data_IF_376356976410
#
_entry.id   IF_376356976410
#
_cell.length_a   1.000
_cell.length_b   1.000
_cell.length_c   1.000
_cell.angle_alpha   90.00
_cell.angle_beta   90.00
_cell.angle_gamma   90.00
#
_symmetry.space_group_name_H-M   'P 1'
#
loop_
_entity.id
_entity.type
_entity.pdbx_description
1 polymer ?
#
# COMPACT_ATOMS: atom_id res chain seq x y z
N UNK A 1 -34.21 1.70 -2.62
CA UNK A 1 -32.84 1.57 -2.48
C UNK A 1 -32.55 3.39 -2.01
N UNK A 2 -31.93 3.28 -0.72
CA UNK A 2 -31.78 4.53 -0.54
C UNK A 2 -30.44 4.83 -1.09
N UNK A 3 -30.93 6.55 -1.24
CA UNK A 3 -29.56 7.20 -2.42
C UNK A 3 -29.18 7.70 -1.22
N UNK A 4 -27.31 7.25 -2.03
CA UNK A 4 -26.63 7.80 -1.25
C UNK A 4 -26.30 9.64 -1.35
N UNK A 5 -26.35 10.80 -0.66
CA UNK A 5 -26.63 11.81 -0.70
C UNK A 5 -25.45 12.40 0.27
N UNK A 6 -24.20 11.80 0.31
CA UNK A 6 -22.76 11.54 1.02
C UNK A 6 -21.28 12.06 -0.02
N UNK A 7 -21.92 11.56 -1.23
CA UNK A 7 -20.95 11.33 -2.43
C UNK A 7 -20.97 12.69 -3.30
N UNK A 8 -20.36 13.40 -3.77
CA UNK A 8 -19.78 14.21 -4.34
C UNK A 8 -19.94 13.93 -5.89
N UNK A 9 -19.59 12.80 -6.41
CA UNK A 9 -18.85 12.05 -7.18
C UNK A 9 -19.92 11.57 -7.88
N UNK A 10 -21.18 11.92 -7.58
CA UNK A 10 -22.12 10.89 -8.60
C UNK A 10 -22.69 9.27 -7.85
N UNK A 11 -24.05 8.82 -7.99
CA UNK A 11 -24.50 7.61 -7.86
C UNK A 11 -23.15 6.27 -8.65
N UNK A 12 -22.29 5.58 -7.30
CA UNK A 12 -21.45 4.61 -7.52
C UNK A 12 -19.61 5.57 -7.50
N UNK A 13 -19.57 6.24 -7.13
CA UNK A 13 -17.87 7.08 -7.42
C UNK A 13 -17.51 6.52 -8.63
N UNK A 14 -18.26 6.33 -9.76
CA UNK A 14 -17.36 6.13 -11.13
C UNK A 14 -16.42 7.04 -11.55
N UNK A 15 -16.86 8.59 -10.96
CA UNK A 15 -15.60 9.10 -11.03
C UNK A 15 -14.87 9.79 -10.42
N UNK A 16 -14.64 9.09 -9.31
CA UNK A 16 -14.08 9.51 -8.36
C UNK A 16 -12.70 9.19 -8.28
N UNK A 17 -11.85 8.43 -8.98
CA UNK A 17 -10.46 8.11 -9.54
C UNK A 17 -9.96 9.27 -10.61
N UNK A 18 -10.92 9.42 -11.29
CA UNK A 18 -10.90 10.64 -12.07
C UNK A 18 -11.16 12.22 -11.43
N UNK A 19 -11.62 12.27 -10.78
CA UNK A 19 -11.80 13.80 -10.00
C UNK A 19 -10.97 13.95 -8.67
N UNK A 20 -10.37 12.38 -8.41
CA UNK A 20 -9.18 13.05 -7.62
C UNK A 20 -7.77 13.49 -8.63
N UNK A 21 -7.74 12.86 -9.68
CA UNK A 21 -6.46 13.14 -10.06
C UNK A 21 -6.93 14.75 -10.21
N UNK A 22 -8.23 15.20 -11.09
CA UNK A 22 -8.50 16.22 -11.80
C UNK A 22 -8.36 17.25 -10.40
N UNK A 23 -8.55 17.11 -9.43
CA UNK A 23 -8.20 17.99 -7.91
C UNK A 23 -7.06 17.89 -7.29
N UNK A 24 -6.31 16.85 -7.82
CA UNK A 24 -4.99 16.94 -7.40
C UNK A 24 -3.71 17.88 -7.91
N UNK A 25 -4.65 18.22 -9.36
CA UNK A 25 -3.97 19.25 -10.35
C UNK A 25 -3.61 20.48 -9.55
N UNK A 26 -4.84 21.05 -8.97
CA UNK A 26 -4.98 22.46 -8.10
C UNK A 26 -4.99 22.25 -6.69
N UNK A 27 -3.52 21.39 -5.92
CA UNK A 27 -3.03 21.04 -5.07
C UNK A 27 -1.59 21.69 -5.11
N UNK A 28 -1.42 22.77 -4.15
CA UNK A 28 0.25 23.47 -4.21
C UNK A 28 0.69 22.25 -3.53
N UNK A 29 1.73 21.73 -3.98
CA UNK A 29 2.76 20.95 -3.25
C UNK A 29 3.71 21.48 -2.63
N UNK A 30 3.98 22.84 -2.49
CA UNK A 30 4.49 23.70 -1.21
C UNK A 30 4.16 23.63 -0.37
N UNK A 31 4.70 23.13 1.48
CA UNK A 31 4.54 23.42 2.39
C UNK A 31 4.41 24.61 2.87
N UNK A 32 3.68 25.83 3.26
CA UNK A 32 4.10 27.03 3.72
C UNK A 32 5.09 26.99 5.25
N UNK A 33 4.67 25.90 5.90
CA UNK A 33 5.25 26.38 7.45
C UNK A 33 6.57 25.60 7.13
N UNK A 34 6.94 24.49 6.26
CA UNK A 34 8.40 23.87 5.83
C UNK A 34 9.16 24.79 4.84
N UNK A 35 8.07 25.82 4.31
CA UNK A 35 9.22 26.11 3.10
C UNK A 35 9.90 25.68 1.70
N UNK A 36 8.91 24.15 1.48
CA UNK A 36 9.41 23.97 0.31
C UNK A 36 8.60 22.74 -0.30
N UNK A 37 8.73 22.79 -1.50
CA UNK A 37 8.25 21.67 -1.85
C UNK A 37 8.29 19.79 -1.28
N UNK A 38 7.10 19.67 -0.63
CA UNK A 38 7.31 18.42 -0.13
C UNK A 38 7.89 17.27 -0.50
N UNK A 39 7.03 17.00 -2.11
CA UNK A 39 7.56 16.15 -2.70
C UNK A 39 8.97 15.76 -3.27
N UNK A 40 9.74 16.84 -3.43
CA UNK A 40 11.34 16.96 -3.76
C UNK A 40 12.01 16.63 -2.74
N UNK A 41 11.46 16.72 -1.51
CA UNK A 41 12.58 16.86 0.23
C UNK A 41 12.00 15.49 0.59
N UNK A 42 10.80 14.97 0.83
CA UNK A 42 10.63 13.89 1.58
C UNK A 42 10.03 12.70 0.57
N UNK A 43 10.71 11.55 0.81
CA UNK A 43 10.62 10.59 -0.22
C UNK A 43 9.29 10.00 0.31
N UNK A 44 8.51 9.19 -0.70
CA UNK A 44 6.91 8.22 -1.16
C UNK A 44 7.50 7.12 -0.32
N UNK A 45 7.20 6.53 1.28
CA UNK A 45 7.11 5.87 1.94
C UNK A 45 5.95 4.97 1.17
N UNK A 46 6.40 3.78 0.96
CA UNK A 46 5.99 2.52 0.39
C UNK A 46 5.46 1.36 1.37
N UNK A 47 4.37 0.70 1.64
CA UNK A 47 4.71 -0.51 3.06
C UNK A 47 3.49 -1.37 2.44
N UNK A 48 4.27 -2.40 2.92
CA UNK A 48 3.31 -3.61 2.31
C UNK A 48 3.21 -3.61 1.01
N UNK A 49 3.60 -2.98 -0.07
CA UNK A 49 3.80 -2.97 -1.28
C UNK A 49 3.94 -3.56 -2.79
N UNK A 50 2.71 -3.51 -3.57
CA UNK A 50 3.44 -4.07 -5.25
C UNK A 50 3.87 -2.94 -5.61
N UNK A 51 4.78 -3.15 -5.94
CA UNK A 51 5.40 -1.92 -6.71
C UNK A 51 5.55 -2.67 -8.42
N UNK A 52 4.61 -2.05 -9.24
CA UNK A 52 4.24 -2.00 -10.55
C UNK A 52 5.76 -2.25 -11.27
N UNK A 53 5.74 -3.39 -12.34
CA UNK A 53 6.41 -3.75 -13.09
C UNK A 53 6.78 -2.32 -14.19
N UNK A 54 5.97 -1.84 -14.79
CA UNK A 54 5.83 -1.11 -15.96
C UNK A 54 5.40 -1.46 -17.42
N UNK A 55 5.94 -2.60 -17.69
CA UNK A 55 5.77 -3.45 -18.62
C UNK A 55 4.62 -4.06 -18.55
N UNK A 56 4.29 -4.94 -17.79
CA UNK A 56 2.68 -5.45 -17.25
C UNK A 56 2.18 -4.88 -16.07
N UNK A 57 0.99 -4.82 -16.31
CA UNK A 57 0.07 -5.00 -15.28
C UNK A 57 -0.04 -6.13 -14.26
N UNK A 58 -0.40 -5.93 -12.80
CA UNK A 58 -0.77 -6.29 -11.65
C UNK A 58 -0.83 -7.48 -12.00
N UNK A 59 -2.79 -7.56 -12.86
CA UNK A 59 -3.27 -8.92 -13.15
C UNK A 59 -2.44 -9.75 -14.42
N UNK A 60 -2.06 -9.12 -14.92
CA UNK A 60 -0.72 -10.31 -15.94
C UNK A 60 0.33 -11.10 -15.27
N UNK A 61 0.77 -10.32 -14.68
CA UNK A 61 1.70 -11.00 -13.53
C UNK A 61 1.13 -11.89 -12.93
N UNK A 62 -0.14 -11.66 -11.54
CA UNK A 62 -1.39 -12.66 -11.30
C UNK A 62 -1.26 -13.62 -12.31
N UNK A 63 -1.77 -14.03 -13.03
CA UNK A 63 -2.39 -14.49 -14.06
C UNK A 63 -1.48 -15.60 -14.27
N UNK A 64 -0.21 -15.17 -14.61
CA UNK A 64 1.21 -15.69 -14.93
C UNK A 64 1.48 -16.57 -13.99
N UNK A 65 2.13 -15.90 -13.06
CA UNK A 65 2.70 -16.93 -11.81
C UNK A 65 1.83 -15.95 -10.25
N UNK A 66 0.93 -16.17 -9.71
CA UNK A 66 0.33 -15.62 -8.63
C UNK A 66 1.12 -15.92 -7.07
N UNK A 67 1.57 -17.31 -7.21
CA UNK A 67 2.61 -17.47 -6.40
C UNK A 67 4.20 -17.41 -6.48
N UNK A 68 4.24 -16.62 -7.21
CA UNK A 68 5.55 -15.74 -7.50
C UNK A 68 5.35 -14.42 -6.47
N UNK A 69 4.10 -13.87 -6.09
CA UNK A 69 3.89 -12.87 -5.18
C UNK A 69 3.63 -12.55 -4.03
N UNK A 70 2.40 -14.08 -3.99
CA UNK A 70 1.75 -14.21 -2.81
C UNK A 70 1.80 -15.23 -2.16
N UNK A 71 1.59 -15.55 -0.98
CA UNK A 71 1.34 -16.30 -0.27
C UNK A 71 0.44 -17.50 -1.16
N UNK A 72 0.62 -18.82 -1.32
CA UNK A 72 -0.10 -19.30 -1.65
C UNK A 72 -1.65 -19.74 -0.76
N UNK A 73 -1.33 -19.52 0.26
CA UNK A 73 -2.72 -19.35 1.29
C UNK A 73 -3.57 -18.27 1.13
N UNK A 74 -3.16 -17.58 0.54
CA UNK A 74 -3.42 -15.68 0.52
C UNK A 74 -4.50 -15.87 -0.99
N UNK A 75 -4.24 -16.89 -2.11
CA UNK A 75 -4.74 -17.07 -3.16
C UNK A 75 -6.16 -17.86 -3.22
N UNK A 76 -7.04 -16.65 -3.57
CA UNK A 76 -8.35 -16.61 -3.38
C UNK A 76 -9.38 -16.30 -2.10
N UNK A 77 -8.55 -15.93 -1.24
CA UNK A 77 -9.13 -14.70 -0.12
C UNK A 77 -9.53 -14.25 0.16
N UNK A 78 -10.93 -13.54 0.55
CA UNK A 78 -11.15 -12.09 0.18
C UNK A 78 -11.23 -11.48 1.91
N UNK A 79 -10.60 -11.09 2.68
CA UNK A 79 -10.37 -10.61 4.10
C UNK A 79 -11.49 -10.11 4.05
N UNK A 80 -12.48 -9.27 3.21
CA UNK A 80 -13.44 -8.59 3.32
C UNK A 80 -14.75 -8.93 3.98
N UNK A 81 -14.67 -10.16 3.34
CA UNK A 81 -16.08 -11.46 4.32
C UNK A 81 -15.89 -12.58 4.85
N UNK A 82 -14.20 -12.25 5.50
CA UNK A 82 -14.01 -13.98 5.88
C UNK A 82 -13.20 -13.16 7.32
N UNK A 83 -13.94 -12.67 8.33
CA UNK A 83 -12.86 -12.25 9.22
C UNK A 83 -12.02 -13.43 9.73
N UNK A 84 -11.82 -14.51 9.81
CA UNK A 84 -11.03 -15.56 10.28
C UNK A 84 -9.29 -15.36 9.11
N UNK A 85 -9.99 -15.27 7.87
CA UNK A 85 -8.81 -15.04 7.38
C UNK A 85 -8.18 -13.22 7.26
N UNK A 86 -9.05 -12.44 7.05
CA UNK A 86 -8.57 -10.97 8.02
C UNK A 86 -7.56 -11.11 8.97
N UNK A 87 -8.22 -12.20 10.56
CA UNK A 87 -6.78 -12.15 11.38
C UNK A 87 -6.05 -12.93 11.27
N UNK A 88 -5.89 -13.84 10.30
CA UNK A 88 -4.74 -14.76 9.69
C UNK A 88 -3.44 -14.00 9.11
N UNK A 89 -3.99 -13.55 8.46
CA UNK A 89 -3.37 -12.87 6.99
C UNK A 89 -2.89 -11.35 7.63
N UNK A 90 -3.65 -10.56 8.22
CA UNK A 90 -3.71 -8.80 8.13
C UNK A 90 -3.33 -8.61 9.57
N UNK A 91 -3.85 -9.24 10.31
CA UNK A 91 -3.54 -9.38 11.44
C UNK A 91 -3.38 -10.28 13.19
N UNK A 92 -2.37 -10.90 12.37
CA UNK A 92 -2.42 -12.56 12.86
C UNK A 92 -1.23 -11.84 14.44
N UNK A 93 -0.03 -10.66 14.37
CA UNK A 93 0.52 -10.57 15.25
C UNK A 93 0.49 -9.41 16.25
N UNK A 94 -1.02 -8.87 15.64
CA UNK A 94 -2.12 -8.25 17.01
C UNK A 94 -2.57 -9.08 18.03
N UNK A 95 -2.13 -8.05 19.09
CA UNK A 95 -2.98 -8.13 20.29
C UNK A 95 -4.19 -8.33 19.93
N UNK A 96 -4.87 -9.46 20.87
CA UNK A 96 -6.44 -9.55 20.77
C UNK A 96 -7.30 -8.28 20.32
N UNK A 97 -7.49 -7.17 21.63
CA UNK A 97 -8.10 -6.50 21.54
C UNK A 97 -7.85 -5.48 19.97
N UNK A 98 -6.41 -5.12 19.68
CA UNK A 98 -6.51 -4.54 18.79
C UNK A 98 -7.20 -5.55 17.50
N UNK A 99 -6.39 -6.63 17.12
CA UNK A 99 -7.22 -7.59 16.03
C UNK A 99 -8.91 -7.14 16.12
N UNK A 100 -9.13 -7.17 17.39
CA UNK A 100 -10.93 -6.89 17.00
C UNK A 100 -11.42 -6.32 16.36
N UNK A 101 -10.27 -4.67 17.42
CA UNK A 101 -10.92 -3.45 16.65
C UNK A 101 -10.55 -2.96 14.84
N UNK A 102 -9.32 -3.82 14.43
CA UNK A 102 -8.82 -3.74 13.21
C UNK A 102 -9.83 -4.40 12.11
N UNK A 103 -10.64 -5.60 12.80
CA UNK A 103 -11.76 -6.26 12.15
C UNK A 103 -12.72 -5.05 11.66
N UNK A 104 -13.11 -4.51 13.02
CA UNK A 104 -14.34 -3.19 12.73
C UNK A 104 -14.22 -2.22 11.86
N UNK A 105 -13.11 -2.01 11.34
CA UNK A 105 -12.40 -1.05 10.32
C UNK A 105 -12.45 -1.94 9.09
N UNK A 106 -12.73 -3.01 8.64
CA UNK A 106 -12.45 -3.60 7.26
C UNK A 106 -13.41 -2.84 6.35
N UNK A 107 -12.93 -2.31 5.40
CA UNK A 107 -13.46 -1.82 4.40
C UNK A 107 -13.02 -2.66 2.76
N UNK A 108 -13.92 -3.18 2.31
CA UNK A 108 -13.61 -3.70 0.82
C UNK A 108 -12.89 -2.30 0.06
N UNK A 109 -11.76 -2.56 -0.41
CA UNK A 109 -11.03 -2.13 -1.42
C UNK A 109 -10.36 -2.58 -2.54
N UNK A 110 -11.03 -2.66 -3.58
CA UNK A 110 -10.80 -3.81 -5.04
C UNK A 110 -10.56 -2.73 -6.07
N UNK A 111 -9.75 -1.76 -6.13
CA UNK A 111 -9.64 -1.25 -7.31
C UNK A 111 -9.06 -1.45 -8.91
N UNK A 112 -9.45 -2.30 -9.37
CA UNK A 112 -9.84 -3.13 -10.23
C UNK A 112 -9.01 -2.64 -11.67
N UNK A 113 -9.39 -1.22 -11.78
CA UNK A 113 -9.25 0.02 -12.56
C UNK A 113 -7.09 -0.13 -12.51
N UNK A 114 -6.85 -0.18 -11.30
CA UNK A 114 -5.33 0.15 -11.03
C UNK A 114 -4.54 -1.06 -11.25
N UNK A 115 -5.27 -1.76 -10.86
CA UNK A 115 -4.45 -3.67 -11.20
C UNK A 115 -4.40 -4.24 -12.18
N UNK A 116 -5.31 -3.73 -13.46
CA UNK A 116 -5.54 -3.97 -15.00
C UNK A 116 -4.34 -3.09 -15.75
N UNK A 117 -3.59 -1.62 -14.82
CA UNK A 117 -3.03 -0.54 -15.74
C UNK A 117 -1.55 -0.92 -15.86
N UNK A 118 -0.96 -0.70 -16.88
CA UNK A 118 0.56 -0.85 -17.17
C UNK A 118 1.02 0.67 -16.75
N UNK A 119 1.58 0.51 -15.45
CA UNK A 119 2.27 1.83 -14.94
C UNK A 119 3.49 1.45 -14.41
N UNK A 120 4.25 2.23 -14.48
CA UNK A 120 5.72 2.31 -14.49
C UNK A 120 6.40 3.38 -13.35
N UNK A 121 6.74 2.86 -12.44
CA UNK A 121 7.05 4.06 -10.98
C UNK A 121 7.89 4.96 -11.76
N UNK A 122 7.62 6.27 -11.22
CA UNK A 122 8.14 7.55 -11.57
C UNK A 122 9.35 7.73 -11.20
N UNK A 123 10.79 7.76 -12.00
CA UNK A 123 11.89 7.56 -11.59
C UNK A 123 12.40 8.83 -10.20
N UNK A 124 11.60 10.18 -10.94
CA UNK A 124 12.41 11.32 -10.44
C UNK A 124 11.65 11.53 -9.18
N UNK A 125 10.76 10.81 -8.63
CA UNK A 125 10.33 10.49 -7.31
C UNK A 125 11.12 10.17 -6.01
N UNK A 126 11.55 10.62 -4.99
CA UNK A 126 12.17 9.75 -4.18
C UNK A 126 11.06 8.75 -3.18
N UNK A 127 11.34 7.46 -3.25
CA UNK A 127 10.73 6.69 -3.24
C UNK A 127 11.26 5.53 -2.30
N UNK A 128 10.85 5.63 -0.63
CA UNK A 128 11.62 4.23 0.24
C UNK A 128 10.60 3.15 0.19
N UNK A 129 10.98 1.64 -0.10
CA UNK A 129 10.09 0.45 0.28
C UNK A 129 10.50 -0.16 1.54
N UNK A 130 9.41 0.12 2.13
CA UNK A 130 9.17 -0.88 3.80
C UNK A 130 8.72 -2.42 3.64
N UNK A 131 9.39 -2.51 4.00
CA UNK A 131 8.76 -4.58 3.49
C UNK A 131 8.53 -5.78 5.17
N UNK A 132 7.60 -5.73 5.63
CA UNK A 132 6.69 -6.85 6.49
C UNK A 132 7.82 -7.64 6.71
N UNK A 133 8.85 -8.56 7.63
CA UNK A 133 9.20 -9.39 7.22
C UNK A 133 8.64 -10.43 7.34
N UNK A 134 7.56 -10.78 8.21
CA UNK A 134 6.49 -11.78 8.66
C UNK A 134 4.88 -11.33 8.17
N UNK A 135 4.92 -10.49 6.60
CA UNK A 135 3.53 -10.84 5.63
C UNK A 135 3.20 -12.18 5.32
N UNK A 136 1.80 -12.13 5.44
CA UNK A 136 1.32 -13.67 5.15
C UNK A 136 0.49 -13.66 3.65
N UNK A 137 0.88 -12.36 2.97
CA UNK A 137 -0.29 -11.77 1.70
C UNK A 137 0.77 -12.35 0.87
N UNK A 138 1.51 -11.03 0.98
CA UNK A 138 2.74 -10.77 0.13
C UNK A 138 3.76 -11.17 0.06
N UNK A 139 4.45 -12.06 -0.25
CA UNK A 139 6.20 -12.28 -0.16
C UNK A 139 7.46 -11.66 0.14
N UNK A 140 7.40 -11.51 1.20
CA UNK A 140 9.49 -10.46 1.59
C UNK A 140 9.87 -10.72 0.68
N UNK A 141 10.43 -11.82 -0.10
CA UNK A 141 11.35 -12.19 -0.43
C UNK A 141 10.85 -11.32 -2.25
N UNK A 142 10.27 -11.47 -2.68
CA UNK A 142 9.48 -11.17 -3.61
C UNK A 142 9.21 -9.22 -3.69
N UNK A 143 9.17 -9.11 -2.64
CA UNK A 143 8.82 -7.55 -2.41
C UNK A 143 10.17 -6.71 -2.32
N UNK A 144 11.05 -7.62 -1.15
CA UNK A 144 12.57 -6.62 -1.51
C UNK A 144 13.34 -7.10 -2.95
N UNK A 145 13.13 -7.84 -4.01
CA UNK A 145 13.33 -8.07 -5.13
C UNK A 145 12.89 -6.34 -5.82
N UNK A 146 11.25 -6.88 -6.16
CA UNK A 146 10.64 -6.18 -6.59
C UNK A 146 11.00 -4.48 -6.08
N UNK A 147 11.33 -4.40 -4.61
CA UNK A 147 11.87 -2.70 -4.59
C UNK A 147 13.26 -2.12 -4.94
N UNK A 148 14.72 -3.65 -5.77
CA UNK A 148 15.34 -3.45 -5.60
C UNK A 148 15.41 -3.46 -7.73
N UNK A 149 14.58 -4.36 -8.31
CA UNK A 149 14.70 -4.39 -9.70
C UNK A 149 13.97 -3.09 -10.38
N UNK A 150 12.75 -2.77 -9.08
CA UNK A 150 11.59 -1.90 -10.48
C UNK A 150 11.88 -0.28 -9.41
N UNK A 151 12.28 -0.16 -8.61
CA UNK A 151 12.55 1.29 -7.92
C UNK A 151 14.02 1.40 -7.75
N UNK A 152 15.04 0.75 -7.66
CA UNK A 152 16.11 1.13 -7.40
C UNK A 152 16.54 1.38 -6.14
N UNK A 153 15.94 0.63 -5.50
CA UNK A 153 15.82 1.09 -3.99
C UNK A 153 16.19 -0.38 -3.20
N UNK A 154 16.91 -0.19 -1.93
CA UNK A 154 17.38 -1.10 -0.55
C UNK A 154 16.06 -0.91 -0.10
N UNK A 155 15.25 -2.30 0.19
CA UNK A 155 13.85 -2.42 1.40
C UNK A 155 14.36 -2.03 2.23
N UNK A 156 13.55 -1.14 3.34
CA UNK A 156 14.03 -1.24 4.91
C UNK A 156 12.75 -2.70 5.86
N UNK A 157 13.68 -3.51 5.67
CA UNK A 157 12.52 -4.81 6.36
C UNK A 157 12.86 -4.08 7.85
N UNK A 158 11.28 -4.71 8.08
CA UNK A 158 10.75 -4.37 9.28
C UNK A 158 9.81 -5.39 10.37
N UNK A 159 9.97 -5.93 11.30
CA UNK A 159 9.48 -6.81 12.26
C UNK A 159 7.69 -7.21 11.85
N UNK A 160 7.19 -7.82 12.02
CA UNK A 160 5.32 -8.10 11.88
C UNK A 160 5.20 -8.14 10.41
N UNK A 161 3.59 -8.76 10.25
CA UNK A 161 2.96 -8.50 9.40
C UNK A 161 2.65 -7.45 8.29
N UNK A 162 1.34 -8.11 7.11
CA UNK A 162 1.18 -7.56 6.74
C UNK A 162 0.60 -5.49 6.98
N UNK A 163 0.05 -5.60 7.58
CA UNK A 163 -0.67 -4.23 8.63
C UNK A 163 0.45 -3.87 9.82
N UNK A 164 1.40 -3.67 9.66
CA UNK A 164 2.50 -3.02 11.06
C UNK A 164 2.60 -1.89 11.44
N UNK A 165 1.86 -0.89 10.45
CA UNK A 165 0.87 0.40 10.87
C UNK A 165 -0.22 0.22 12.29
N UNK A 166 -0.76 -0.89 12.17
CA UNK A 166 -1.76 -1.42 13.13
C UNK A 166 -1.23 -2.48 14.61
N UNK A 167 0.05 -3.83 13.64
CA UNK A 167 0.69 -4.38 14.51
C UNK A 167 1.29 -3.98 15.45
N UNK A 168 2.34 -3.14 15.03
CA UNK A 168 3.72 -2.20 15.63
C UNK A 168 4.19 -0.93 15.25
N UNK A 169 2.95 0.41 15.68
CA UNK A 169 3.29 0.73 15.06
C UNK A 169 4.45 2.07 15.66
N UNK A 170 4.87 1.42 17.02
CA UNK A 170 6.24 2.08 17.42
C UNK A 170 7.29 2.01 16.59
N UNK A 171 7.16 0.68 15.95
CA UNK A 171 8.69 0.03 15.26
C UNK A 171 8.20 0.53 13.73
N UNK A 172 7.05 0.79 12.80
CA UNK A 172 7.48 1.43 12.11
C UNK A 172 7.70 2.57 12.11
N UNK A 173 6.70 4.05 13.03
CA UNK A 173 7.42 4.86 13.47
C UNK A 173 8.66 5.55 13.61
N UNK A 174 9.58 4.55 13.66
CA UNK A 174 11.10 4.67 14.05
C UNK A 174 11.78 4.35 12.98
N UNK A 175 11.38 3.32 12.34
CA UNK A 175 11.44 3.37 10.49
C UNK A 175 11.29 4.26 9.56
N UNK A 176 10.20 5.00 9.83
CA UNK A 176 10.12 6.55 8.97
C UNK A 176 11.08 7.73 9.78
N UNK A 177 10.88 7.57 10.89
CA UNK A 177 12.12 9.15 11.29
C UNK A 177 12.81 8.70 11.31
N UNK A 178 13.58 7.14 10.81
CA UNK A 178 14.92 7.24 10.25
C UNK A 178 14.79 7.76 9.19
N UNK A 179 14.37 7.93 8.90
CA UNK A 179 14.07 8.49 6.42
C UNK A 179 14.62 9.91 6.83
N UNK A 180 13.94 10.69 7.77
CA UNK A 180 14.03 12.25 8.09
C UNK A 180 15.49 12.51 8.39
N UNK A 181 15.84 11.62 9.07
CA UNK A 181 17.58 11.87 8.87
C UNK A 181 18.58 11.95 7.84
N UNK A 182 18.16 10.98 6.71
CA UNK A 182 18.72 10.94 5.44
C UNK A 182 19.12 12.29 4.89
N UNK A 183 19.79 13.02 5.38
CA UNK A 183 20.22 14.47 4.40
C UNK A 183 21.43 13.95 3.08
N UNK A 184 20.48 14.07 1.72
CA UNK A 184 21.84 14.22 1.03
C UNK A 184 22.27 15.67 1.00
#
# INVERSE_FOLDING_TARGET
LPYDLTTSYQPGARRGPIAILEASTHLETYDDELEVETFERVPIATLAAVVPDGSKSLMDEVDHDATALFHAEWIGTDPTVDPAAARRFLFHDCAPETADWALATLRRFVPMSVYSARVAPAPSIPAVSIVPEDDRTLRADWMIAASKERLGVEAIVVPGGHCPHVSRPADLAVALASLGGRRS
#
